data_IF_382206044375
#
_entry.id   IF_382206044375
#
_cell.length_a   1.000
_cell.length_b   1.000
_cell.length_c   1.000
_cell.angle_alpha   90.00
_cell.angle_beta   90.00
_cell.angle_gamma   90.00
#
_symmetry.space_group_name_H-M   'P 1'
#
loop_
_entity.id
_entity.type
_entity.pdbx_description
1 polymer ?
#
# COMPACT_ATOMS: atom_id res chain seq x y z
N UNK A 1 4.00 11.49 -3.67
CA UNK A 1 2.46 11.03 -4.08
C UNK A 1 1.75 10.87 -2.68
N UNK A 2 2.32 10.05 -2.12
CA UNK A 2 1.78 9.41 -0.62
C UNK A 2 1.53 10.30 0.58
N UNK A 3 2.57 11.07 0.53
CA UNK A 3 3.14 11.81 1.62
C UNK A 3 3.23 13.50 0.98
N UNK A 4 2.53 14.51 2.07
CA UNK A 4 3.24 15.88 1.75
C UNK A 4 2.47 16.55 0.76
N UNK A 5 2.93 17.59 0.23
CA UNK A 5 2.27 18.61 -0.64
C UNK A 5 1.63 17.94 -1.58
N UNK A 6 2.57 16.98 -2.22
CA UNK A 6 1.79 16.29 -3.38
C UNK A 6 0.75 15.14 -3.16
N UNK A 7 0.28 15.10 -2.06
CA UNK A 7 -0.70 14.17 -1.75
C UNK A 7 -2.09 14.15 -2.25
N UNK A 8 -2.60 15.88 -2.64
CA UNK A 8 -3.76 15.93 -3.30
C UNK A 8 -3.73 15.16 -4.91
N UNK A 9 -2.22 15.33 -5.73
CA UNK A 9 -2.32 14.50 -6.92
C UNK A 9 -2.50 13.07 -6.18
N UNK A 10 -2.78 12.50 -5.77
CA UNK A 10 -3.30 11.13 -5.39
C UNK A 10 -4.54 10.64 -5.77
N UNK A 11 -4.97 9.88 -6.30
CA UNK A 11 -6.34 9.38 -7.36
C UNK A 11 -6.25 8.23 -6.94
N UNK A 12 -5.21 7.57 -7.31
CA UNK A 12 -5.70 6.22 -8.19
C UNK A 12 -5.66 5.29 -6.81
N UNK A 13 -5.20 5.57 -5.27
CA UNK A 13 -5.32 4.33 -4.80
C UNK A 13 -6.97 4.71 -3.59
N UNK A 14 -7.13 6.03 -3.61
CA UNK A 14 -8.32 6.71 -3.43
C UNK A 14 -9.91 6.10 -3.81
N UNK A 15 -9.37 6.32 -4.90
CA UNK A 15 -10.30 5.98 -6.28
C UNK A 15 -10.49 4.09 -5.98
N UNK A 16 -9.58 3.38 -5.89
CA UNK A 16 -9.55 1.86 -5.88
C UNK A 16 -9.80 1.39 -4.33
N UNK A 17 -9.66 2.10 -3.63
CA UNK A 17 -10.15 1.82 -2.34
C UNK A 17 -11.87 1.72 -2.23
N UNK A 18 -12.44 3.03 -2.74
CA UNK A 18 -14.03 3.26 -3.12
C UNK A 18 -14.71 2.29 -3.38
N UNK A 19 -14.12 2.15 -5.26
CA UNK A 19 -14.92 0.94 -5.60
C UNK A 19 -14.67 -0.56 -4.87
N UNK A 20 -13.70 -0.79 -4.90
CA UNK A 20 -13.62 -2.07 -4.15
C UNK A 20 -14.19 -2.25 -3.01
N UNK A 21 -14.18 -1.20 -2.04
CA UNK A 21 -15.72 -1.37 -1.04
C UNK A 21 -16.82 -1.60 -1.08
N UNK A 22 -17.32 -0.78 -2.20
CA UNK A 22 -18.35 -0.64 -2.87
C UNK A 22 -18.62 -1.74 -3.38
N UNK A 23 -18.26 -2.32 -3.71
CA UNK A 23 -18.72 -4.57 -3.89
C UNK A 23 -18.28 -5.68 -2.48
N UNK A 24 -17.62 -4.58 -1.09
CA UNK A 24 -17.42 -5.51 -0.38
C UNK A 24 -16.27 -6.10 0.01
N UNK A 25 -14.95 -5.54 -0.48
CA UNK A 25 -13.76 -5.99 -1.04
C UNK A 25 -13.43 -4.74 0.56
N UNK A 26 -12.82 -4.74 1.26
CA UNK A 26 -13.10 -3.54 2.32
C UNK A 26 -11.64 -3.93 3.17
N UNK A 27 -11.29 -5.22 3.34
CA UNK A 27 -9.97 -5.29 3.73
C UNK A 27 -8.70 -5.55 2.79
N UNK A 28 -8.23 -4.30 2.74
CA UNK A 28 -7.29 -3.67 1.56
C UNK A 28 -5.68 -3.18 1.99
N UNK A 29 -4.82 -4.16 1.81
CA UNK A 29 -2.99 -3.59 1.96
C UNK A 29 -2.29 -3.19 1.00
N UNK A 30 -2.51 -1.81 0.90
CA UNK A 30 -1.40 -1.29 -0.24
C UNK A 30 0.08 -1.37 -0.13
N UNK A 31 0.57 -1.59 -1.01
CA UNK A 31 2.40 -1.45 -0.94
C UNK A 31 2.45 -0.25 -2.41
N UNK A 32 3.06 0.44 -2.21
CA UNK A 32 3.51 1.64 -3.17
C UNK A 32 4.79 1.25 -3.47
N UNK A 33 5.09 1.64 -4.32
CA UNK A 33 6.75 2.16 -5.15
C UNK A 33 6.91 3.28 -5.83
N UNK A 34 7.49 3.71 -4.85
CA UNK A 34 7.45 5.65 -5.46
C UNK A 34 8.99 5.76 -5.73
N UNK A 35 8.97 6.91 -6.09
CA UNK A 35 10.44 7.46 -6.68
C UNK A 35 11.14 6.76 -7.97
N UNK A 36 10.36 6.40 -8.46
CA UNK A 36 11.09 5.46 -9.83
C UNK A 36 11.97 6.16 -10.90
N UNK A 37 11.34 7.60 -11.19
CA UNK A 37 12.15 8.39 -12.01
C UNK A 37 13.01 9.06 -11.33
N UNK A 38 13.57 9.12 -10.23
CA UNK A 38 14.48 9.32 -9.52
C UNK A 38 16.02 8.81 -9.76
N UNK A 39 16.24 8.19 -10.67
CA UNK A 39 17.33 7.53 -11.12
C UNK A 39 17.67 5.91 -10.49
N UNK A 40 17.82 4.46 -10.81
CA UNK A 40 18.64 3.54 -10.36
C UNK A 40 18.42 3.01 -9.24
N UNK A 41 19.80 4.29 -8.37
CA UNK A 41 19.44 3.56 -7.06
C UNK A 41 17.66 4.14 -6.42
N UNK A 42 17.42 4.94 -6.74
CA UNK A 42 15.79 5.51 -6.25
C UNK A 42 15.04 3.76 -6.58
N UNK A 43 15.14 3.34 -7.67
CA UNK A 43 14.57 2.22 -8.13
C UNK A 43 14.59 0.81 -7.55
N UNK A 44 15.85 0.64 -7.57
CA UNK A 44 16.60 -0.49 -6.69
C UNK A 44 15.99 -0.16 -4.81
N UNK A 45 15.87 1.02 -4.23
CA UNK A 45 15.44 0.65 -2.68
C UNK A 45 13.96 1.01 -3.15
N UNK A 46 13.47 1.61 -3.85
CA UNK A 46 11.67 1.27 -4.30
C UNK A 46 11.56 0.17 -3.68
N UNK A 47 11.84 -0.62 -4.70
CA UNK A 47 11.62 -2.37 -5.20
C UNK A 47 11.59 -2.69 -4.14
N UNK A 48 12.97 -3.03 -3.09
CA UNK A 48 13.47 -3.72 -2.17
C UNK A 48 12.72 -3.14 -0.42
N UNK A 49 12.19 -2.66 -0.47
CA UNK A 49 11.53 -1.90 0.80
C UNK A 49 9.88 -2.23 0.01
N UNK A 50 8.99 -2.73 -1.16
CA UNK A 50 8.34 -2.61 -1.60
C UNK A 50 8.24 -4.48 -1.67
N UNK A 51 9.15 -5.53 -1.57
CA UNK A 51 9.71 -6.77 -1.57
C UNK A 51 9.46 -7.34 0.43
N UNK A 52 9.92 -6.16 0.69
CA UNK A 52 10.46 -6.37 2.34
C UNK A 52 8.86 -6.37 2.91
N UNK A 53 8.05 -5.30 2.08
CA UNK A 53 6.44 -5.23 2.82
C UNK A 53 5.48 -6.33 2.38
N UNK A 54 5.26 -6.61 0.75
CA UNK A 54 5.00 -7.98 0.56
C UNK A 54 5.14 -9.37 1.44
N UNK A 55 6.40 -9.75 1.75
CA UNK A 55 6.68 -10.43 2.28
C UNK A 55 6.21 -10.65 3.75
N UNK A 56 6.02 -9.50 4.86
CA UNK A 56 5.73 -9.19 5.70
C UNK A 56 3.88 -9.46 6.19
N UNK A 57 3.69 -8.86 4.83
CA UNK A 57 2.05 -8.93 4.84
C UNK A 57 1.60 -10.68 4.59
N UNK A 58 2.30 -11.30 3.54
CA UNK A 58 1.93 -12.66 3.37
C UNK A 58 2.48 -13.29 4.56
N UNK A 59 3.27 -13.06 5.34
CA UNK A 59 3.84 -13.85 6.81
C UNK A 59 2.41 -13.33 7.84
N UNK A 60 2.20 -12.08 8.15
CA UNK A 60 0.76 -11.59 8.23
C UNK A 60 -0.83 -12.60 8.30
N UNK A 61 -1.08 -12.58 7.17
CA UNK A 61 -1.93 -13.60 6.45
C UNK A 61 -1.71 -14.50 6.68
N UNK A 62 -0.46 -15.63 6.74
CA UNK A 62 -0.55 -16.83 6.72
C UNK A 62 -0.38 -17.70 8.39
N UNK A 63 -0.23 -16.24 9.33
CA UNK A 63 -0.48 -16.58 11.06
C UNK A 63 -1.54 -15.86 11.58
N UNK A 64 -2.58 -15.83 10.84
CA UNK A 64 -3.84 -15.54 10.99
C UNK A 64 -3.85 -13.70 11.66
N UNK A 65 -2.78 -12.72 11.97
CA UNK A 65 -2.47 -11.51 12.01
C UNK A 65 -2.92 -10.93 10.50
N UNK A 66 -4.40 -10.31 10.28
CA UNK A 66 -4.66 -9.52 9.18
C UNK A 66 -4.48 -8.15 10.04
N UNK A 67 -3.34 -7.06 9.16
CA UNK A 67 -3.31 -5.71 9.29
C UNK A 67 -4.81 -5.06 9.61
N UNK A 68 -5.90 -5.38 8.74
CA UNK A 68 -7.01 -4.98 8.21
C UNK A 68 -7.86 -5.00 9.29
N UNK A 69 -8.13 -5.83 9.97
CA UNK A 69 -9.40 -5.86 11.63
C UNK A 69 -8.43 -4.64 12.48
N UNK A 70 -7.49 -4.34 12.66
CA UNK A 70 -7.16 -3.63 13.46
C UNK A 70 -7.36 -1.89 12.89
N UNK A 71 -7.93 -2.13 11.86
CA UNK A 71 -7.84 -0.64 11.12
C UNK A 71 -9.23 -0.19 11.00
N UNK A 72 -10.36 -1.01 10.99
CA UNK A 72 -11.90 -0.59 10.62
C UNK A 72 -12.35 0.22 12.37
N UNK A 73 -11.57 -0.31 13.43
CA UNK A 73 -12.23 0.07 14.33
C UNK A 73 -11.43 1.55 15.03
N UNK A 74 -10.60 2.27 14.05
CA UNK A 74 -10.32 3.79 14.41
C UNK A 74 -10.79 4.62 13.32
#
# INVERSE_FOLDING_TARGET
YSQGPMMSFEFQESYLRTVLAFIGIVDLDIVRVEGLAMGEDAIRSALAHAETRVHNLTRGVVTGRSQGAARAAA
#
